data_IF_470501344630
#
_entry.id   IF_470501344630
#
_cell.length_a   1.000
_cell.length_b   1.000
_cell.length_c   1.000
_cell.angle_alpha   90.00
_cell.angle_beta   90.00
_cell.angle_gamma   90.00
#
_symmetry.space_group_name_H-M   'P 1'
#
loop_
_entity.id
_entity.type
_entity.pdbx_description
1 polymer ?
#
# COMPACT_ATOMS: atom_id res chain seq x y z
N UNK A 1 -2.88 -24.61 9.98
CA UNK A 1 -3.43 -23.92 8.65
C UNK A 1 -2.32 -22.98 8.83
N UNK A 2 -2.13 -22.46 7.41
CA UNK A 2 -1.19 -21.49 7.38
C UNK A 2 -1.52 -20.19 8.30
N UNK A 3 -1.37 -19.42 9.64
CA UNK A 3 -1.84 -18.28 9.78
C UNK A 3 -2.28 -17.05 8.35
N UNK A 4 -3.33 -16.35 8.46
CA UNK A 4 -3.39 -15.27 7.60
C UNK A 4 -3.54 -13.92 8.47
N UNK A 5 -2.43 -13.25 8.35
CA UNK A 5 -2.57 -11.76 8.91
C UNK A 5 -2.92 -10.57 8.16
N UNK A 6 -4.20 -9.91 8.12
CA UNK A 6 -4.74 -8.75 7.28
C UNK A 6 -4.29 -7.27 8.16
N UNK A 7 -3.36 -6.25 7.36
CA UNK A 7 -3.13 -5.55 8.36
C UNK A 7 -3.26 -4.06 6.90
N UNK A 8 -4.44 -3.82 7.47
CA UNK A 8 -4.76 -2.02 6.72
C UNK A 8 -4.06 -1.16 6.63
N UNK A 9 -3.32 -0.74 6.40
CA UNK A 9 -2.27 0.46 5.93
C UNK A 9 -2.95 1.71 5.64
N UNK A 10 -3.79 2.05 5.09
CA UNK A 10 -5.04 3.22 4.73
C UNK A 10 -6.44 2.70 4.60
N UNK A 11 -6.99 3.82 4.30
CA UNK A 11 -8.42 4.02 4.14
C UNK A 11 -9.62 3.15 4.99
N UNK A 12 -8.93 3.42 6.18
CA UNK A 12 -9.27 2.62 7.73
C UNK A 12 -10.43 4.23 7.91
N UNK A 13 -11.14 4.19 7.48
CA UNK A 13 -12.28 5.51 7.90
C UNK A 13 -11.92 6.47 7.07
N UNK A 14 -11.08 6.22 5.66
CA UNK A 14 -10.80 7.88 5.07
C UNK A 14 -10.57 7.23 3.15
N UNK A 15 -11.34 8.47 2.53
CA UNK A 15 -11.54 8.09 1.31
C UNK A 15 -9.77 7.94 0.10
N UNK A 16 -9.29 6.82 -0.06
CA UNK A 16 -7.77 7.06 -0.28
C UNK A 16 -7.07 6.75 0.13
N UNK A 17 -5.75 6.07 -0.26
CA UNK A 17 -4.76 5.59 0.27
C UNK A 17 -5.15 3.98 0.81
N UNK A 18 -5.63 3.38 -0.22
CA UNK A 18 -5.97 2.17 0.11
C UNK A 18 -4.97 1.22 -0.02
N UNK A 19 -4.57 0.19 1.10
CA UNK A 19 -3.63 -0.51 0.58
C UNK A 19 -3.60 -1.41 2.18
N UNK A 20 -3.67 -2.81 1.77
CA UNK A 20 -4.04 -3.92 2.40
C UNK A 20 -2.39 -4.62 2.25
N UNK A 21 -1.83 -4.84 3.74
CA UNK A 21 -0.51 -5.69 3.80
C UNK A 21 -1.35 -6.96 4.04
N UNK A 22 -0.82 -8.28 3.70
CA UNK A 22 -1.27 -9.59 3.77
C UNK A 22 -0.20 -10.86 4.18
N UNK A 23 -0.19 -10.85 4.89
CA UNK A 23 1.09 -11.63 5.67
C UNK A 23 0.30 -13.14 5.90
N UNK A 24 0.71 -14.18 4.12
CA UNK A 24 0.58 -15.70 4.09
C UNK A 24 1.54 -16.73 4.50
N UNK A 25 1.25 -17.81 5.31
CA UNK A 25 2.43 -19.03 4.69
C UNK A 25 3.75 -18.27 4.75
N UNK A 26 4.37 -16.81 5.60
CA UNK A 26 5.67 -16.27 5.39
C UNK A 26 6.00 -15.69 4.02
N UNK A 27 4.69 -14.89 3.09
CA UNK A 27 4.66 -14.51 2.40
C UNK A 27 4.03 -12.87 2.65
N UNK A 28 4.76 -12.12 2.36
CA UNK A 28 4.23 -10.45 2.53
C UNK A 28 3.18 -10.14 0.96
N UNK A 29 2.30 -9.94 0.89
CA UNK A 29 1.50 -9.36 -0.38
C UNK A 29 0.98 -8.37 0.22
N UNK A 30 1.38 -6.90 -0.93
CA UNK A 30 0.80 -5.89 -0.67
C UNK A 30 -0.58 -5.76 -1.38
N UNK A 31 -1.78 -5.77 -1.61
CA UNK A 31 -2.94 -4.76 -1.94
C UNK A 31 -3.21 -3.62 -2.17
N UNK A 32 -3.48 -3.37 -3.21
CA UNK A 32 -3.42 -1.60 -3.73
C UNK A 32 -2.53 -0.97 -3.09
N UNK A 33 -2.51 0.49 -3.94
CA UNK A 33 -1.33 1.13 -3.60
C UNK A 33 -1.81 2.87 -3.25
N UNK A 34 -3.28 3.12 -3.20
CA UNK A 34 -3.96 4.33 -3.22
C UNK A 34 -3.17 5.51 -2.97
N UNK A 35 -3.88 6.45 -3.57
CA UNK A 35 -3.31 7.65 -2.83
C UNK A 35 -4.76 8.37 -2.51
N UNK A 36 -4.65 9.47 -1.52
CA UNK A 36 -5.96 10.10 -0.97
C UNK A 36 -5.72 11.51 -1.71
N UNK A 37 -6.42 12.21 -2.92
CA UNK A 37 -6.49 13.38 -3.72
C UNK A 37 -6.41 14.59 -3.23
N UNK A 38 -7.22 14.90 -1.87
CA UNK A 38 -7.46 15.85 -0.68
C UNK A 38 -5.23 16.45 -0.43
N UNK A 39 -4.59 15.83 -0.63
CA UNK A 39 -3.03 15.91 0.09
C UNK A 39 -2.31 16.37 -1.23
N UNK A 40 -1.68 17.13 -1.42
CA UNK A 40 -0.06 17.13 -2.31
C UNK A 40 1.14 16.66 -1.50
N UNK A 41 1.13 16.07 -0.41
CA UNK A 41 2.31 15.90 0.61
C UNK A 41 2.14 14.60 0.44
N UNK A 42 3.23 14.05 1.59
CA UNK A 42 3.57 12.52 1.77
C UNK A 42 2.30 12.50 2.59
N UNK A 43 1.09 12.88 3.20
CA UNK A 43 0.43 12.45 3.86
C UNK A 43 -1.07 11.59 2.61
N UNK A 44 -0.51 12.09 1.60
CA UNK A 44 -1.21 11.26 0.69
C UNK A 44 -1.09 9.57 0.26
N UNK A 45 -0.10 9.16 0.58
CA UNK A 45 0.11 7.50 0.44
C UNK A 45 -0.21 7.04 2.08
N UNK A 46 -0.12 5.27 1.72
CA UNK A 46 -0.61 4.52 3.10
C UNK A 46 0.67 4.97 3.83
N UNK A 47 0.01 4.15 5.06
CA UNK A 47 1.48 4.40 6.16
C UNK A 47 2.18 3.15 6.29
N UNK A 48 3.94 3.60 5.53
CA UNK A 48 4.85 2.41 5.34
C UNK A 48 5.42 2.51 6.37
N UNK A 49 5.32 2.89 7.77
CA UNK A 49 6.37 2.85 8.58
C UNK A 49 5.98 1.64 9.35
N UNK A 50 4.82 0.94 9.18
CA UNK A 50 4.52 -0.09 9.37
C UNK A 50 5.03 -1.62 9.00
N UNK A 51 5.67 -1.68 7.66
CA UNK A 51 6.32 -2.13 6.76
C UNK A 51 8.32 -1.80 7.36
N UNK A 52 8.55 -1.07 6.84
CA UNK A 52 9.91 -0.35 7.77
C UNK A 52 9.65 1.00 7.99
N UNK A 53 10.89 1.24 8.75
CA UNK A 53 11.28 2.60 9.24
C UNK A 53 12.71 3.28 8.45
N UNK A 54 13.46 1.97 7.87
CA UNK A 54 14.68 2.13 6.83
C UNK A 54 14.76 1.19 6.04
N UNK A 55 14.87 1.13 4.75
CA UNK A 55 15.22 0.30 3.33
C UNK A 55 14.22 0.58 2.83
N UNK A 56 13.75 -0.21 1.28
CA UNK A 56 12.94 -0.40 0.49
C UNK A 56 12.42 -1.20 0.61
N UNK A 57 10.58 -0.66 0.48
CA UNK A 57 9.43 -1.37 0.40
C UNK A 57 9.98 -3.17 -0.31
N UNK A 58 10.79 -3.19 -1.28
CA UNK A 58 11.01 -4.26 -2.27
C UNK A 58 11.34 -5.50 -1.23
N UNK A 59 12.26 -4.89 -0.39
CA UNK A 59 13.57 -6.11 0.69
C UNK A 59 12.30 -6.81 1.53
N UNK A 60 10.76 -6.29 1.71
CA UNK A 60 9.86 -6.78 2.64
C UNK A 60 8.56 -7.35 1.80
N UNK A 61 8.57 -7.40 0.96
CA UNK A 61 7.16 -7.36 -0.05
C UNK A 61 7.62 -8.32 -0.84
N UNK A 62 7.16 -9.66 -0.72
CA UNK A 62 7.42 -10.49 -2.49
C UNK A 62 6.38 -10.48 -3.86
N UNK A 63 5.12 -9.77 -3.01
CA UNK A 63 4.27 -9.06 -4.52
C UNK A 63 3.44 -8.49 -3.76
N UNK A 64 2.99 -7.23 -5.25
CA UNK A 64 2.56 -6.10 -5.48
C UNK A 64 0.75 -6.62 -5.96
N UNK A 65 -0.06 -6.74 -5.67
CA UNK A 65 -1.21 -6.49 -6.65
C UNK A 65 -1.96 -5.08 -6.79
N UNK A 66 -2.06 -4.31 -7.92
CA UNK A 66 -2.51 -3.10 -8.26
C UNK A 66 -4.06 -3.41 -8.82
N UNK A 67 -4.53 -2.84 -8.27
CA UNK A 67 -6.38 -3.04 -8.67
C UNK A 67 -6.05 -1.76 -9.45
N UNK A 68 -6.73 -1.82 -10.48
CA UNK A 68 -7.48 -0.88 -11.52
C UNK A 68 -7.94 -0.05 -11.13
N UNK A 69 -7.73 1.23 -10.51
CA UNK A 69 -8.45 2.64 -10.17
C UNK A 69 -8.60 3.58 -11.01
N UNK A 70 -9.89 4.56 -11.42
CA UNK A 70 -10.08 5.36 -12.36
C UNK A 70 -8.76 5.95 -13.32
N UNK A 71 -8.36 6.34 -14.16
CA UNK A 71 -7.51 7.02 -14.87
C UNK A 71 -6.82 8.49 -14.17
N UNK A 72 -7.62 8.37 -13.12
CA UNK A 72 -6.72 10.17 -12.61
C UNK A 72 -5.95 9.50 -12.07
N UNK A 73 -5.99 8.62 -11.18
CA UNK A 73 -5.72 7.93 -9.83
C UNK A 73 -3.70 7.13 -10.26
N UNK A 74 -3.52 6.53 -11.26
CA UNK A 74 -2.43 5.50 -11.60
C UNK A 74 -1.13 7.11 -12.13
N UNK A 75 -1.62 8.08 -12.43
CA UNK A 75 -0.60 9.38 -12.82
C UNK A 75 0.06 9.47 -11.55
N UNK A 76 0.26 9.07 -10.45
CA UNK A 76 1.11 10.44 -8.91
C UNK A 76 1.34 8.97 -8.79
N UNK A 77 0.90 7.35 -8.71
CA UNK A 77 1.62 6.05 -8.04
C UNK A 77 3.06 5.82 -8.96
N UNK A 78 2.76 6.46 -10.56
CA UNK A 78 3.97 5.74 -11.63
C UNK A 78 4.59 7.02 -11.57
N UNK A 79 4.94 7.97 -11.17
CA UNK A 79 6.44 8.74 -9.89
C UNK A 79 6.56 8.18 -8.75
N UNK A 80 7.45 6.73 -8.71
CA UNK A 80 8.88 6.77 -7.99
C UNK A 80 9.87 7.42 -8.48
N UNK A 81 10.64 8.47 -7.42
CA UNK A 81 11.74 9.01 -8.11
C UNK A 81 12.52 8.12 -7.52
#
# INVERSE_FOLDING_TARGET
MPEIRVTPLGAGQDVGRSCILVSIAGKNVMLDCGMHMGFNDDRRFPDFSYITQNGRLTDFLDCVIIRPSAPSCWRTTARSP
#
